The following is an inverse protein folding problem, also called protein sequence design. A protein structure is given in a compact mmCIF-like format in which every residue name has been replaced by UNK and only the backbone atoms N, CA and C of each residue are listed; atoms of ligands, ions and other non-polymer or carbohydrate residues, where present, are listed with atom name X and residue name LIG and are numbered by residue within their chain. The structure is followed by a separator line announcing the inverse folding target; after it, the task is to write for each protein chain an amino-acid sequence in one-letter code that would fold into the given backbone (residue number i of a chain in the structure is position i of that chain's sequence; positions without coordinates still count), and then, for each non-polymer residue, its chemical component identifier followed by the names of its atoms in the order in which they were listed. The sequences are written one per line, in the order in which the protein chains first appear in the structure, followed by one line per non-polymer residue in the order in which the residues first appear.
data_IF_594172133836
#
_entry.id   IF_594172133836
#
_cell.length_a   1.000
_cell.length_b   1.000
_cell.length_c   1.000
_cell.angle_alpha   90.00
_cell.angle_beta   90.00
_cell.angle_gamma   90.00
#
_symmetry.space_group_name_H-M   'P 1'
#
loop_
_entity.id
_entity.type
_entity.pdbx_description
1 polymer ?
#
# COMPACT_ATOMS: atom_id res chain seq x y z
N UNK A 1 29.57 8.00 24.73
CA UNK A 1 28.30 8.72 24.34
C UNK A 1 28.58 9.36 23.36
N UNK A 2 28.40 8.97 21.81
CA UNK A 2 28.87 8.60 20.51
C UNK A 2 27.60 8.81 19.15
N UNK A 3 27.69 9.50 18.23
CA UNK A 3 26.90 10.42 17.22
C UNK A 3 26.51 8.52 16.38
N UNK A 4 26.95 7.47 17.18
CA UNK A 4 26.37 6.14 16.74
C UNK A 4 24.96 5.60 17.66
N UNK A 5 24.39 6.26 18.41
CA UNK A 5 23.65 5.89 19.38
C UNK A 5 22.27 5.26 18.69
N UNK A 6 21.55 4.45 18.33
CA UNK A 6 20.59 3.97 17.58
C UNK A 6 19.63 4.81 18.22
N UNK A 7 19.25 5.17 18.70
CA UNK A 7 18.32 6.37 19.70
C UNK A 7 18.39 7.40 18.95
N UNK A 8 19.63 8.20 18.90
CA UNK A 8 19.82 9.56 18.00
C UNK A 8 18.62 9.55 16.59
N UNK A 9 19.00 8.35 15.41
CA UNK A 9 18.18 7.75 14.48
C UNK A 9 17.01 7.78 14.53
N UNK A 10 16.17 7.27 16.19
CA UNK A 10 14.88 7.04 16.16
C UNK A 10 14.44 9.01 16.10
N UNK A 11 15.22 9.59 16.74
CA UNK A 11 14.62 11.19 17.08
C UNK A 11 14.41 11.51 15.81
N UNK A 12 15.76 11.34 15.03
CA UNK A 12 15.85 12.07 13.42
C UNK A 12 14.35 11.42 12.77
N UNK A 13 14.18 10.51 12.60
CA UNK A 13 13.01 9.98 12.51
C UNK A 13 12.01 10.09 12.33
N UNK A 14 11.42 10.25 13.74
CA UNK A 14 10.42 11.33 14.17
C UNK A 14 10.44 12.29 13.66
N UNK A 15 11.26 13.24 13.80
CA UNK A 15 11.24 14.85 13.12
C UNK A 15 11.19 14.77 11.88
N UNK A 16 11.65 13.98 10.90
CA UNK A 16 11.30 14.26 9.49
C UNK A 16 9.81 13.56 9.26
N UNK A 17 9.36 12.66 10.07
CA UNK A 17 8.03 12.27 9.15
C UNK A 17 6.95 13.56 9.99
N UNK A 18 7.28 14.07 10.97
CA UNK A 18 6.55 15.61 11.88
C UNK A 18 6.78 16.95 10.66
N UNK A 19 7.99 16.81 9.79
CA UNK A 19 8.31 18.17 8.64
C UNK A 19 7.71 17.27 7.80
N UNK A 20 7.99 15.94 7.32
CA UNK A 20 7.17 15.60 5.91
C UNK A 20 5.46 15.52 5.98
N UNK A 21 5.34 15.03 7.22
CA UNK A 21 3.67 14.70 7.77
C UNK A 21 3.52 13.15 6.83
N UNK A 22 2.93 12.64 7.60
CA UNK A 22 2.52 11.54 8.06
C UNK A 22 1.79 11.12 6.29
N UNK A 23 1.02 11.85 6.11
CA UNK A 23 0.41 11.77 4.51
C UNK A 23 1.48 11.93 3.40
N UNK A 24 2.58 12.13 3.39
CA UNK A 24 3.24 11.76 2.41
C UNK A 24 4.05 10.38 2.34
N UNK A 25 4.25 10.17 3.77
CA UNK A 25 5.17 8.74 3.75
C UNK A 25 3.78 7.91 3.31
N UNK A 26 2.44 7.64 3.68
CA UNK A 26 1.38 6.55 3.71
C UNK A 26 1.38 6.50 1.81
N UNK A 27 1.28 8.16 0.81
CA UNK A 27 1.33 7.56 -0.33
C UNK A 27 2.62 7.41 -1.23
N UNK A 28 3.67 7.88 -0.45
CA UNK A 28 5.14 7.47 -0.92
C UNK A 28 5.78 5.84 -0.44
N UNK A 29 4.88 5.39 0.56
CA UNK A 29 5.41 4.30 1.26
C UNK A 29 4.74 2.94 0.72
N UNK A 30 3.89 2.56 -0.09
CA UNK A 30 3.68 1.47 -0.58
C UNK A 30 4.42 1.30 -1.61
N UNK A 31 4.83 2.51 -2.87
CA UNK A 31 5.52 2.21 -3.70
C UNK A 31 7.19 1.80 -3.60
N UNK A 32 7.99 3.09 -2.69
CA UNK A 32 9.28 2.46 -1.98
C UNK A 32 9.05 1.14 -1.11
N UNK A 33 8.04 0.75 -0.59
CA UNK A 33 8.46 -0.32 0.08
C UNK A 33 8.09 -1.66 -0.74
N UNK A 34 7.16 -1.68 -1.50
CA UNK A 34 7.20 -3.13 -2.54
C UNK A 34 8.62 -2.91 -3.42
N UNK A 35 9.12 -1.85 -3.81
CA UNK A 35 10.46 -2.15 -4.22
C UNK A 35 11.45 -2.83 -3.36
N UNK A 36 11.62 -2.25 -2.40
CA UNK A 36 12.67 -2.77 -1.57
C UNK A 36 11.80 -4.40 -0.53
N UNK A 37 10.83 -4.66 -0.58
CA UNK A 37 10.27 -5.98 -0.43
C UNK A 37 10.52 -7.05 -1.00
N UNK A 38 10.47 -6.49 -2.66
CA UNK A 38 11.50 -7.52 -3.93
C UNK A 38 12.58 -8.01 -3.47
N UNK A 39 13.50 -6.98 -3.28
CA UNK A 39 14.66 -7.00 -3.20
C UNK A 39 15.15 -7.62 -1.86
N UNK A 40 14.38 -7.62 -0.33
CA UNK A 40 14.14 -8.50 0.77
C UNK A 40 13.91 -9.76 0.00
N UNK A 41 12.95 -9.89 -0.72
CA UNK A 41 12.75 -11.52 -1.02
C UNK A 41 14.11 -12.13 -1.47
N UNK A 42 14.37 -11.42 -2.75
CA UNK A 42 15.63 -12.05 -3.32
C UNK A 42 16.34 -12.55 -2.89
N UNK A 43 16.96 -11.66 -2.00
CA UNK A 43 17.87 -11.63 -0.72
C UNK A 43 17.84 -12.54 -0.11
N UNK A 44 16.74 -13.10 0.29
CA UNK A 44 16.16 -14.20 1.38
C UNK A 44 16.83 -15.33 0.95
N UNK A 45 17.56 -15.98 1.31
CA UNK A 45 17.85 -17.70 0.95
C UNK A 45 16.84 -18.57 1.07
N UNK A 46 16.88 -19.45 0.40
CA UNK A 46 15.73 -20.48 -0.23
C UNK A 46 14.96 -21.04 1.00
N UNK A 47 14.78 -20.49 2.21
CA UNK A 47 14.05 -21.35 3.58
C UNK A 47 13.11 -20.51 3.99
N UNK A 48 11.99 -20.94 4.01
CA UNK A 48 10.21 -20.13 4.74
C UNK A 48 9.92 -19.02 4.02
N UNK A 49 8.88 -19.53 3.24
CA UNK A 49 7.56 -18.59 3.45
C UNK A 49 7.69 -16.98 3.45
N UNK A 50 7.50 -16.70 2.09
CA UNK A 50 6.66 -14.91 2.46
C UNK A 50 5.39 -15.95 1.36
N UNK A 51 4.84 -16.64 1.58
CA UNK A 51 3.49 -16.54 1.57
C UNK A 51 2.63 -15.75 2.77
N UNK A 52 1.99 -14.49 2.59
CA UNK A 52 1.36 -13.62 3.30
C UNK A 52 2.28 -12.68 3.34
N UNK A 53 2.05 -11.45 2.43
CA UNK A 53 2.13 -10.61 2.66
C UNK A 53 1.14 -9.90 0.83
N UNK A 54 -0.06 -10.33 0.93
CA UNK A 54 -0.80 -9.47 0.40
C UNK A 54 -2.31 -9.33 1.13
N UNK A 55 -2.32 -8.63 1.85
CA UNK A 55 -3.72 -8.03 1.66
C UNK A 55 -3.57 -6.68 2.36
N UNK A 56 -4.13 -5.73 2.21
CA UNK A 56 -5.18 -4.77 1.71
C UNK A 56 -4.68 -3.56 0.95
N UNK A 57 -4.98 -3.68 -0.58
CA UNK A 57 -4.93 -2.16 -0.97
C UNK A 57 -6.25 -1.49 -0.67
N UNK A 58 -5.86 -0.26 -0.34
CA UNK A 58 -6.94 1.02 -0.23
C UNK A 58 -7.99 1.13 -0.52
N UNK A 59 -8.89 0.31 -0.21
CA UNK A 59 -9.94 0.41 -1.20
C UNK A 59 -11.30 1.34 -0.47
N UNK A 60 -11.35 2.26 -0.96
CA UNK A 60 -12.24 3.58 -0.28
C UNK A 60 -13.66 3.02 -1.28
N UNK A 61 -14.37 2.70 -0.24
CA UNK A 61 -16.23 2.24 -0.53
C UNK A 61 -16.29 2.96 -1.83
N UNK A 62 -17.50 2.26 -2.76
CA UNK A 62 -18.59 2.69 -3.01
C UNK A 62 -19.56 1.58 -3.89
N UNK A 63 -20.36 1.14 -3.28
CA UNK A 63 -21.25 -0.21 -3.94
C UNK A 63 -21.96 0.90 -4.68
N UNK A 64 -21.80 0.59 -6.13
CA UNK A 64 -22.86 1.20 -7.06
C UNK A 64 -23.79 -0.60 -7.32
N UNK A 65 -23.99 -0.67 -6.15
CA UNK A 65 -25.43 -1.29 -6.76
C UNK A 65 -26.31 -0.72 -7.57
N UNK A 66 -26.76 -0.75 -9.01
CA UNK A 66 -27.63 -0.97 -9.34
C UNK A 66 -28.38 -2.29 -10.26
N UNK A 67 -28.42 -3.11 -9.98
CA UNK A 67 -29.51 -3.95 -10.06
C UNK A 67 -30.79 -3.38 -10.24
N UNK A 68 -31.05 -3.00 -11.57
CA UNK A 68 -32.39 -3.15 -12.13
C UNK A 68 -32.52 -3.64 -13.08
N UNK A 69 -33.39 -5.08 -13.20
CA UNK A 69 -33.60 -5.73 -14.60
C UNK A 69 -34.49 -4.91 -15.22
N UNK A 70 -34.25 -4.41 -16.53
CA UNK A 70 -35.71 -4.29 -17.26
C UNK A 70 -34.83 -3.25 -18.75
N UNK A 71 -34.92 -3.75 -19.96
CA UNK A 71 -35.75 -4.72 -20.45
C UNK A 71 -34.82 -5.24 -21.54
N UNK A 72 -34.95 -6.79 -22.14
CA UNK A 72 -34.84 -7.49 -23.36
C UNK A 72 -35.93 -7.00 -24.29
N UNK A 73 -35.50 -6.80 -25.71
CA UNK A 73 -36.20 -6.84 -26.40
C UNK A 73 -37.43 -5.74 -26.85
N UNK A 74 -37.42 -5.29 -28.03
CA UNK A 74 -38.80 -4.59 -28.77
C UNK A 74 -38.62 -2.91 -28.88
N UNK A 75 -37.47 -3.27 -30.25
CA UNK A 75 -38.36 -1.73 -31.48
C UNK A 75 -37.34 -2.07 -32.56
N UNK A 76 -38.42 -2.91 -33.46
CA UNK A 76 -37.61 -3.01 -34.74
C UNK A 76 -38.71 -2.94 -35.69
N UNK A 77 -38.90 -0.99 -35.81
CA UNK A 77 -39.33 -0.71 -37.01
C UNK A 77 -39.55 1.07 -36.77
N UNK A 78 -38.79 1.70 -37.72
CA UNK A 78 -39.33 2.57 -38.70
C UNK A 78 -38.16 2.98 -39.76
#
# INVERSE_FOLDING_TARGET
MGITDWKHWLVIIIVAVLLFGTKRLKTLGPDLGETIKGFRRAMAPTERDASSIDQESAQPSAPVVASAPEVSATTRNL
#
